data_IF_660136442861
#
_entry.id   IF_660136442861
#
_cell.length_a   1.000
_cell.length_b   1.000
_cell.length_c   1.000
_cell.angle_alpha   90.00
_cell.angle_beta   90.00
_cell.angle_gamma   90.00
#
_symmetry.space_group_name_H-M   'P 1'
#
loop_
_entity.id
_entity.type
_entity.pdbx_description
1 polymer ?
#
# COMPACT_ATOMS: atom_id res chain seq x y z
N UNK A 1 8.68 -37.79 49.86
CA UNK A 1 7.84 -37.52 49.38
C UNK A 1 7.60 -38.00 47.88
N UNK A 2 6.45 -38.48 47.35
CA UNK A 2 6.52 -39.34 46.19
C UNK A 2 6.64 -38.85 45.00
N UNK A 3 7.13 -39.97 44.66
CA UNK A 3 7.73 -40.30 43.06
C UNK A 3 6.50 -40.34 42.08
N UNK A 4 5.91 -39.56 41.41
CA UNK A 4 5.39 -40.30 40.40
C UNK A 4 5.86 -40.14 38.42
N UNK A 5 5.67 -41.24 38.21
CA UNK A 5 5.54 -42.16 36.82
C UNK A 5 5.27 -41.11 35.78
N UNK A 6 5.34 -41.15 34.74
CA UNK A 6 5.35 -41.04 33.51
C UNK A 6 4.09 -42.43 32.80
N UNK A 7 3.04 -41.77 32.32
CA UNK A 7 1.81 -42.86 31.60
C UNK A 7 2.16 -41.93 30.19
N UNK A 8 2.25 -42.76 29.31
CA UNK A 8 1.82 -42.40 27.94
C UNK A 8 0.15 -43.18 27.51
N UNK A 9 -0.21 -42.22 26.36
CA UNK A 9 -0.99 -43.14 25.90
C UNK A 9 -1.16 -42.76 24.40
N UNK A 10 -0.83 -43.51 23.59
CA UNK A 10 -1.50 -43.25 21.92
C UNK A 10 -2.44 -44.23 21.74
N UNK A 11 -3.34 -43.83 20.25
CA UNK A 11 -4.17 -44.18 19.66
C UNK A 11 -5.72 -43.11 19.14
N UNK A 12 -6.54 -43.37 18.18
CA UNK A 12 -6.06 -43.43 16.89
C UNK A 12 -7.04 -42.97 15.83
N UNK A 13 -6.86 -42.48 15.09
CA UNK A 13 -7.56 -42.52 13.71
C UNK A 13 -9.36 -42.59 13.84
N UNK A 14 -9.85 -41.38 13.46
CA UNK A 14 -11.06 -41.02 12.35
C UNK A 14 -10.90 -39.99 10.79
N UNK A 15 -10.84 -41.24 9.97
CA UNK A 15 -11.03 -40.02 8.55
C UNK A 15 -12.31 -40.29 8.50
N UNK A 16 -12.53 -39.06 7.69
CA UNK A 16 -13.72 -38.68 7.72
C UNK A 16 -13.76 -37.57 6.45
N UNK A 17 -14.71 -38.22 4.74
CA UNK A 17 -13.60 -36.92 3.95
C UNK A 17 -14.88 -36.86 3.26
N UNK A 18 -13.98 -35.50 2.48
CA UNK A 18 -15.27 -34.65 1.68
C UNK A 18 -16.80 -34.29 1.62
N UNK A 19 -16.68 -33.30 1.25
CA UNK A 19 -17.33 -32.45 0.46
C UNK A 19 -16.94 -30.90 0.15
N UNK A 20 -16.35 -30.77 -1.31
CA UNK A 20 -16.00 -29.18 -1.89
C UNK A 20 -17.52 -28.91 -1.86
N UNK A 21 -17.58 -27.61 -2.14
CA UNK A 21 -18.59 -26.80 -2.40
C UNK A 21 -18.23 -25.19 -2.41
N UNK A 22 -17.54 -25.16 -3.78
CA UNK A 22 -17.94 -24.28 -4.76
C UNK A 22 -17.98 -22.70 -4.16
N UNK A 23 -16.77 -21.79 -4.45
CA UNK A 23 -16.71 -20.26 -4.61
C UNK A 23 -17.55 -19.94 -6.10
N UNK A 24 -18.31 -19.10 -5.83
CA UNK A 24 -18.89 -18.12 -7.47
C UNK A 24 -18.06 -17.56 -7.58
N UNK A 25 -16.89 -17.81 -8.82
CA UNK A 25 -15.38 -17.21 -9.46
C UNK A 25 -16.76 -16.14 -10.19
N UNK A 26 -16.37 -14.96 -9.67
CA UNK A 26 -17.00 -13.73 -10.59
C UNK A 26 -15.93 -13.37 -11.23
N UNK A 27 -15.85 -13.56 -13.09
CA UNK A 27 -15.06 -13.26 -13.68
C UNK A 27 -15.29 -11.98 -14.50
N UNK A 28 -14.59 -10.78 -13.93
CA UNK A 28 -15.33 -9.54 -14.61
C UNK A 28 -14.48 -9.75 -16.06
N UNK A 29 -15.32 -9.63 -16.77
CA UNK A 29 -14.94 -9.65 -18.79
C UNK A 29 -14.45 -7.98 -18.50
N UNK A 30 -13.05 -8.05 -19.23
CA UNK A 30 -12.56 -6.75 -19.42
C UNK A 30 -11.97 -6.94 -20.73
N UNK A 31 -13.59 -6.58 -21.68
CA UNK A 31 -13.41 -6.01 -22.73
C UNK A 31 -11.74 -4.79 -23.47
N UNK A 32 -11.05 -5.26 -23.92
CA UNK A 32 -9.72 -4.58 -24.53
C UNK A 32 -10.16 -4.46 -25.56
N UNK A 33 -10.26 -3.15 -25.77
CA UNK A 33 -10.45 -2.27 -27.37
C UNK A 33 -9.10 -2.25 -27.90
N UNK A 34 -8.46 -3.06 -28.86
CA UNK A 34 -7.07 -3.12 -29.07
C UNK A 34 -6.86 -1.30 -30.15
N UNK A 35 -5.93 -0.92 -29.65
CA UNK A 35 -6.15 -0.08 -30.53
C UNK A 35 -4.60 0.02 -31.43
N UNK A 36 -4.69 -0.71 -32.56
CA UNK A 36 -3.46 -0.86 -33.47
C UNK A 36 -2.92 0.72 -34.01
N UNK A 37 -2.14 1.14 -33.46
CA UNK A 37 -0.89 2.19 -34.29
C UNK A 37 -0.54 1.48 -35.45
N UNK A 38 -1.10 1.72 -36.87
CA UNK A 38 -0.24 2.04 -38.18
C UNK A 38 0.89 2.61 -38.29
N UNK A 39 2.01 2.02 -38.59
CA UNK A 39 3.27 2.92 -38.45
C UNK A 39 3.01 2.95 -40.38
N UNK A 40 2.61 4.13 -40.82
CA UNK A 40 3.05 4.57 -42.07
C UNK A 40 4.23 4.63 -42.62
N UNK A 41 4.57 4.07 -43.40
CA UNK A 41 6.18 3.43 -44.16
C UNK A 41 5.70 5.04 -45.15
N UNK A 42 5.95 6.08 -44.70
CA UNK A 42 6.35 7.70 -46.11
C UNK A 42 7.37 7.44 -46.69
N UNK A 43 6.93 6.97 -48.25
CA UNK A 43 8.12 6.98 -48.93
C UNK A 43 8.08 8.47 -49.66
N UNK A 44 9.52 8.49 -49.49
CA UNK A 44 10.12 9.46 -50.06
C UNK A 44 10.26 10.04 -52.04
N UNK A 45 10.11 10.60 -52.32
CA UNK A 45 9.71 10.95 -53.69
C UNK A 45 10.63 12.90 -53.95
N UNK A 46 11.26 13.33 -54.73
CA UNK A 46 11.99 14.55 -54.38
C UNK A 46 11.45 15.82 -55.55
N UNK A 47 10.62 16.94 -54.84
CA UNK A 47 10.39 17.82 -55.63
C UNK A 47 11.03 18.66 -55.65
N UNK A 48 11.39 19.81 -56.75
CA UNK A 48 12.96 20.37 -57.28
C UNK A 48 12.59 22.07 -56.36
N UNK A 49 13.68 22.92 -55.73
CA UNK A 49 13.76 24.15 -55.79
C UNK A 49 12.73 25.65 -55.92
N UNK A 50 12.31 25.68 -55.23
CA UNK A 50 12.02 27.12 -54.97
C UNK A 50 13.08 28.23 -53.80
N UNK A 51 14.19 29.34 -53.58
CA UNK A 51 14.48 29.93 -52.97
C UNK A 51 13.61 30.89 -52.26
N UNK A 52 13.59 30.49 -50.96
CA UNK A 52 12.81 31.56 -49.78
C UNK A 52 13.52 31.55 -48.81
N UNK A 53 14.69 32.53 -47.94
CA UNK A 53 14.99 32.63 -46.53
C UNK A 53 13.61 32.58 -45.64
N UNK A 54 14.01 31.90 -44.84
CA UNK A 54 12.36 31.93 -43.51
C UNK A 54 13.51 31.21 -42.46
N UNK A 55 13.89 31.44 -41.31
CA UNK A 55 14.55 30.76 -39.69
C UNK A 55 13.66 29.73 -39.77
N UNK A 56 14.48 28.97 -39.59
CA UNK A 56 13.60 27.51 -38.72
C UNK A 56 14.10 27.80 -37.30
N UNK A 57 13.32 27.91 -36.68
CA UNK A 57 12.65 27.67 -35.23
C UNK A 57 12.54 26.72 -35.18
N UNK A 58 13.86 25.98 -34.41
CA UNK A 58 13.59 24.07 -33.86
C UNK A 58 12.90 24.67 -32.63
N UNK A 59 11.97 24.06 -32.36
CA UNK A 59 10.95 24.08 -31.60
C UNK A 59 11.74 22.63 -31.38
N UNK A 60 12.63 22.51 -29.61
CA UNK A 60 12.68 21.04 -29.67
C UNK A 60 11.44 20.95 -28.70
N UNK A 61 10.77 19.85 -28.89
CA UNK A 61 9.65 19.17 -28.81
C UNK A 61 10.32 18.08 -27.46
N UNK A 62 10.96 18.62 -26.38
CA UNK A 62 10.79 17.64 -25.17
C UNK A 62 10.10 17.24 -25.10
N UNK A 63 9.54 16.12 -25.50
CA UNK A 63 8.31 15.00 -24.71
C UNK A 63 8.93 14.40 -23.09
N UNK A 64 9.20 15.25 -22.48
CA UNK A 64 9.33 14.24 -21.27
C UNK A 64 8.51 13.35 -21.39
N UNK A 65 8.25 12.17 -22.07
CA UNK A 65 7.84 10.67 -21.05
C UNK A 65 8.25 9.91 -19.64
N UNK A 66 7.34 11.00 -18.99
CA UNK A 66 7.37 10.46 -17.89
C UNK A 66 6.34 9.28 -17.51
N UNK A 67 7.38 8.10 -17.76
CA UNK A 67 6.86 6.55 -17.57
C UNK A 67 6.13 6.69 -16.01
N UNK A 68 5.15 7.14 -15.63
CA UNK A 68 4.48 7.05 -14.97
C UNK A 68 4.45 5.25 -14.34
N UNK A 69 5.42 4.89 -13.71
CA UNK A 69 5.91 3.71 -13.38
C UNK A 69 4.68 3.13 -12.80
N UNK A 70 3.98 1.64 -13.03
CA UNK A 70 2.85 0.88 -12.49
C UNK A 70 2.90 0.40 -11.12
N UNK A 71 2.47 1.16 -10.08
CA UNK A 71 1.96 0.78 -8.48
C UNK A 71 1.08 -0.31 -8.22
N UNK A 72 1.29 -1.35 -8.21
CA UNK A 72 0.25 -2.00 -8.10
C UNK A 72 -0.11 -2.59 -6.78
N UNK A 73 -1.24 -2.14 -5.68
CA UNK A 73 -1.67 -2.34 -4.41
C UNK A 73 -2.56 -3.85 -4.28
N UNK A 74 -1.85 -4.31 -3.45
CA UNK A 74 -2.47 -5.83 -3.29
C UNK A 74 -3.23 -6.03 -1.86
N UNK A 75 -4.11 -5.83 -1.58
CA UNK A 75 -5.01 -5.44 0.32
C UNK A 75 -4.68 -7.50 0.68
N UNK A 76 -3.82 -7.44 1.50
CA UNK A 76 -3.94 -8.36 2.36
C UNK A 76 -4.70 -8.37 4.16
N UNK A 77 -5.58 -9.29 3.92
CA UNK A 77 -6.40 -9.72 4.97
C UNK A 77 -5.75 -9.98 5.92
N UNK A 78 -5.63 -9.50 7.34
CA UNK A 78 -4.93 -9.96 8.79
C UNK A 78 -6.10 -9.72 10.16
N UNK A 79 -5.06 -10.55 10.96
CA UNK A 79 -5.89 -10.72 12.12
C UNK A 79 -7.84 -10.73 12.09
N UNK A 80 -8.56 -9.99 12.53
CA UNK A 80 -9.76 -10.20 12.04
C UNK A 80 -10.68 -8.94 11.55
N UNK A 81 -9.97 -8.01 11.51
CA UNK A 81 -10.60 -6.72 9.87
C UNK A 81 -9.55 -5.91 9.83
N UNK A 82 -8.48 -6.58 10.03
CA UNK A 82 -7.15 -5.21 9.51
C UNK A 82 -6.70 -5.76 8.10
N UNK A 83 -6.50 -4.37 7.28
CA UNK A 83 -6.01 -4.40 6.25
C UNK A 83 -3.75 -4.42 6.26
N UNK A 84 -3.39 -5.20 5.45
CA UNK A 84 -2.38 -4.65 5.33
C UNK A 84 -2.43 -4.09 3.65
N UNK A 85 -1.26 -3.79 3.22
CA UNK A 85 -1.06 -3.49 1.65
C UNK A 85 0.34 -3.78 1.07
N UNK A 86 0.66 -5.08 0.43
CA UNK A 86 1.50 -5.04 -0.52
C UNK A 86 1.26 -4.22 -1.51
N UNK A 87 2.47 -3.23 -1.55
CA UNK A 87 3.04 -2.41 -2.49
C UNK A 87 4.29 -3.42 -3.91
N UNK A 88 3.66 -3.48 -5.11
CA UNK A 88 4.42 -4.16 -5.34
C UNK A 88 4.74 -3.08 -7.39
N UNK A 89 6.04 -2.61 -7.08
CA UNK A 89 6.60 -1.46 -8.47
C UNK A 89 6.99 -2.27 -9.71
N UNK A 90 6.19 -2.61 -10.69
CA UNK A 90 6.30 -3.51 -11.92
C UNK A 90 7.71 -3.53 -12.50
N UNK A 91 8.37 -1.82 -12.60
CA UNK A 91 9.69 -1.82 -13.43
C UNK A 91 10.66 -2.54 -12.58
N UNK A 92 10.77 -2.06 -11.07
CA UNK A 92 11.94 -2.38 -10.74
C UNK A 92 11.92 -3.84 -9.28
N UNK A 93 10.60 -4.37 -9.77
CA UNK A 93 10.40 -5.42 -8.56
C UNK A 93 10.49 -5.19 -7.44
N UNK A 94 10.41 -3.70 -6.90
CA UNK A 94 10.45 -3.32 -5.39
C UNK A 94 9.45 -3.47 -5.03
N UNK A 95 9.70 -4.58 -3.54
CA UNK A 95 8.32 -4.65 -2.61
C UNK A 95 7.77 -3.95 -1.44
N UNK A 96 7.08 -3.26 -1.39
CA UNK A 96 6.52 -2.57 0.09
C UNK A 96 5.65 -3.66 0.64
N UNK A 97 5.30 -3.24 2.49
CA UNK A 97 4.21 -3.73 2.85
C UNK A 97 3.61 -1.96 3.65
N UNK A 98 2.10 -1.78 4.02
CA UNK A 98 2.11 -1.12 4.55
C UNK A 98 1.32 -1.14 5.65
N UNK A 99 1.39 -1.49 7.17
CA UNK A 99 0.95 -1.78 8.35
C UNK A 99 0.74 -3.89 8.44
N UNK A 100 2.10 -4.10 7.90
CA UNK A 100 2.00 -5.33 8.60
C UNK A 100 1.54 -5.70 10.14
N UNK A 101 0.05 -6.03 10.43
CA UNK A 101 -0.50 -6.45 11.68
C UNK A 101 0.47 -7.98 12.16
N UNK A 102 0.49 -8.78 11.19
CA UNK A 102 1.13 -10.33 11.08
C UNK A 102 1.89 -10.82 10.55
N UNK A 103 3.02 -11.39 10.16
CA UNK A 103 3.85 -11.69 9.06
C UNK A 103 3.35 -12.73 8.27
N UNK A 104 3.17 -13.80 8.92
CA UNK A 104 2.74 -14.73 7.94
C UNK A 104 1.74 -14.77 6.77
N UNK A 105 0.98 -14.06 7.16
CA UNK A 105 0.37 -13.22 5.46
C UNK A 105 0.74 -12.68 4.34
N UNK A 106 1.83 -11.95 5.10
CA UNK A 106 2.41 -10.83 4.28
C UNK A 106 3.43 -12.14 3.53
N UNK A 107 4.43 -12.68 4.47
CA UNK A 107 4.90 -14.17 4.09
C UNK A 107 4.38 -14.89 2.51
N UNK A 108 2.89 -14.97 2.79
CA UNK A 108 2.00 -16.09 1.86
C UNK A 108 2.51 -15.55 0.53
N UNK A 109 1.48 -14.16 0.54
CA UNK A 109 1.67 -13.73 -0.38
C UNK A 109 2.84 -13.12 -1.33
N UNK A 110 4.12 -12.90 -0.77
CA UNK A 110 5.48 -12.90 -1.11
C UNK A 110 5.91 -13.98 -1.77
N UNK A 111 5.92 -15.21 -1.09
CA UNK A 111 5.72 -16.82 -1.73
C UNK A 111 5.42 -16.82 -2.59
N UNK A 112 3.82 -16.27 -2.76
CA UNK A 112 2.98 -16.66 -4.12
C UNK A 112 3.71 -15.57 -5.07
N UNK A 113 3.80 -14.53 -5.06
CA UNK A 113 4.43 -13.72 -6.09
C UNK A 113 6.08 -13.95 -6.66
N UNK A 114 7.50 -14.63 -5.65
CA UNK A 114 7.90 -14.83 -5.99
C UNK A 114 9.11 -14.03 -5.50
N UNK A 115 8.48 -12.57 -4.86
CA UNK A 115 9.15 -12.05 -4.70
C UNK A 115 9.32 -11.54 -3.07
N UNK A 116 10.67 -10.56 -3.13
CA UNK A 116 11.22 -10.47 -1.58
C UNK A 116 10.91 -8.89 -1.14
N UNK A 117 11.08 -9.13 0.25
CA UNK A 117 10.28 -7.58 0.92
C UNK A 117 11.51 -6.63 0.72
N UNK A 118 11.26 -4.98 0.46
CA UNK A 118 12.31 -4.26 0.51
C UNK A 118 12.28 -3.50 1.46
N UNK A 119 10.52 -2.48 1.86
CA UNK A 119 9.78 -1.66 2.89
C UNK A 119 9.11 -2.18 3.67
N UNK A 120 9.39 -1.91 4.95
CA UNK A 120 8.04 -2.33 5.92
C UNK A 120 7.08 -0.66 6.08
N UNK A 121 6.33 0.17 5.61
CA UNK A 121 5.78 1.28 6.30
C UNK A 121 5.06 1.30 6.90
N UNK A 122 5.18 2.17 8.47
CA UNK A 122 3.91 1.74 9.48
C UNK A 122 3.11 3.31 9.32
N UNK A 123 2.03 3.26 9.29
CA UNK A 123 1.16 4.47 9.89
C UNK A 123 1.49 4.77 10.97
N UNK A 124 1.19 4.14 12.37
CA UNK A 124 1.34 4.69 13.61
C UNK A 124 1.80 3.31 14.09
N UNK A 125 1.86 3.42 15.55
CA UNK A 125 2.74 2.47 16.32
C UNK A 125 1.95 0.98 17.08
N UNK A 126 0.25 1.14 16.65
CA UNK A 126 -0.26 -0.05 17.58
C UNK A 126 0.00 -1.09 16.89
N UNK A 127 -0.17 -2.26 17.78
CA UNK A 127 0.66 -3.64 17.69
C UNK A 127 -0.17 -4.30 16.30
N UNK A 128 -1.36 -4.06 16.02
CA UNK A 128 -2.10 -4.37 15.12
C UNK A 128 -1.87 -3.96 13.84
N UNK A 129 -0.90 -2.90 14.02
CA UNK A 129 -0.15 -2.32 12.51
C UNK A 129 1.47 -2.90 12.29
N UNK A 130 1.68 -3.02 13.34
CA UNK A 130 3.42 -3.34 13.52
C UNK A 130 4.05 -4.68 13.92
N UNK A 131 3.32 -5.30 14.10
CA UNK A 131 3.42 -6.57 14.90
C UNK A 131 4.33 -8.05 14.46
N UNK A 132 4.14 -7.73 13.06
CA UNK A 132 4.62 -8.37 11.57
C UNK A 132 6.09 -7.81 11.50
N UNK A 133 6.34 -6.26 12.04
CA UNK A 133 7.40 -5.52 11.22
C UNK A 133 8.93 -6.57 11.97
N UNK A 134 9.39 -6.89 13.22
CA UNK A 134 10.08 -7.27 13.49
C UNK A 134 10.55 -8.75 12.60
N UNK A 135 9.79 -9.79 12.50
CA UNK A 135 10.09 -11.06 11.83
C UNK A 135 10.58 -10.90 10.43
N UNK A 136 9.55 -9.75 9.45
CA UNK A 136 9.37 -9.53 8.31
C UNK A 136 10.85 -9.04 8.38
N UNK A 137 11.36 -8.10 8.77
CA UNK A 137 12.78 -6.96 8.41
C UNK A 137 13.93 -8.22 8.93
N UNK A 138 13.92 -8.93 10.09
CA UNK A 138 14.80 -10.65 10.06
C UNK A 138 14.76 -11.02 9.26
N UNK A 139 13.72 -11.61 8.30
CA UNK A 139 13.49 -12.97 7.31
C UNK A 139 14.01 -12.16 5.62
N UNK A 140 13.96 -10.89 5.44
CA UNK A 140 13.71 -10.34 4.47
C UNK A 140 14.80 -9.25 3.94
N UNK A 141 15.54 -8.79 5.23
CA UNK A 141 16.55 -7.82 5.34
C UNK A 141 15.66 -6.24 5.40
N UNK A 142 14.46 -6.17 5.55
CA UNK A 142 13.77 -5.17 4.75
C UNK A 142 13.73 -3.92 5.52
N UNK A 143 13.98 -2.64 5.10
CA UNK A 143 14.18 -1.59 6.24
C UNK A 143 12.81 -1.10 6.51
N UNK A 144 12.41 -0.72 7.68
CA UNK A 144 10.85 -0.11 8.44
C UNK A 144 11.23 1.37 8.51
N UNK A 145 10.06 1.88 7.89
CA UNK A 145 10.08 3.36 7.94
C UNK A 145 8.75 3.51 8.52
N UNK A 146 8.60 4.76 9.37
CA UNK A 146 7.69 5.29 10.18
C UNK A 146 7.84 6.69 10.35
N UNK A 147 6.82 7.08 11.49
CA UNK A 147 6.68 8.53 11.76
C UNK A 147 8.06 8.72 12.73
N UNK A 148 8.60 9.61 12.73
CA UNK A 148 10.12 10.24 13.22
C UNK A 148 9.23 10.86 14.72
N UNK A 149 7.97 11.14 14.73
CA UNK A 149 7.18 11.42 16.16
C UNK A 149 7.16 9.49 17.19
N UNK A 150 7.10 8.22 16.69
CA UNK A 150 7.06 7.44 16.92
C UNK A 150 8.43 6.69 16.58
N UNK A 151 9.57 7.26 16.76
CA UNK A 151 10.36 6.32 16.34
C UNK A 151 10.51 5.49 17.55
N UNK A 152 10.71 5.66 19.02
CA UNK A 152 10.96 5.03 19.82
C UNK A 152 9.60 3.89 19.93
N UNK A 153 8.79 3.93 19.04
CA UNK A 153 7.41 3.37 19.41
C UNK A 153 7.11 1.93 18.23
N UNK A 154 7.74 2.30 17.24
CA UNK A 154 7.75 1.95 15.74
C UNK A 154 8.62 0.39 16.11
N UNK A 155 8.48 -0.83 16.45
CA UNK A 155 9.63 -1.97 16.39
C UNK A 155 10.46 -2.34 14.88
N UNK A 156 11.61 -1.92 15.55
CA UNK A 156 12.66 -2.01 14.37
C UNK A 156 12.90 -1.20 13.13
N UNK A 157 12.87 0.45 13.67
CA UNK A 157 12.52 1.71 12.57
C UNK A 157 13.95 1.48 12.05
N UNK A 158 14.03 1.60 10.67
CA UNK A 158 15.17 2.46 10.25
C UNK A 158 15.26 3.67 9.58
N UNK A 159 14.24 4.01 9.03
CA UNK A 159 13.89 5.46 8.43
C UNK A 159 12.51 6.20 9.53
N UNK A 160 12.63 7.36 10.21
CA UNK A 160 12.02 7.91 10.83
C UNK A 160 12.11 9.45 10.14
N UNK A 161 10.43 9.53 9.40
CA UNK A 161 9.72 10.87 8.81
C UNK A 161 9.03 11.36 9.05
N UNK A 162 9.21 12.93 8.77
CA UNK A 162 8.01 14.17 9.50
C UNK A 162 7.43 14.73 8.28
N UNK A 163 6.15 15.15 8.84
CA UNK A 163 4.94 15.91 8.04
C UNK A 163 5.49 16.78 7.12
N UNK A 164 5.28 16.65 5.64
CA UNK A 164 6.03 17.35 4.67
C UNK A 164 7.18 16.75 3.71
N UNK A 165 8.18 15.60 4.50
CA UNK A 165 8.68 14.88 4.06
C UNK A 165 8.50 14.43 2.58
N UNK A 166 9.31 14.26 1.59
CA UNK A 166 8.96 13.51 0.50
C UNK A 166 10.05 12.03 0.50
N UNK A 167 9.44 10.68 0.65
CA UNK A 167 10.24 9.78 0.38
C UNK A 167 10.07 8.88 -1.00
N UNK A 168 11.39 8.48 -1.20
CA UNK A 168 10.86 7.63 -2.76
C UNK A 168 10.79 6.16 -2.72
N UNK A 169 9.64 5.85 -2.97
CA UNK A 169 9.47 4.25 -2.95
C UNK A 169 9.81 3.80 -4.79
N UNK A 170 10.89 3.22 -4.94
CA UNK A 170 11.18 2.71 -6.49
C UNK A 170 11.18 4.18 -7.39
N UNK A 171 11.26 5.24 -7.09
CA UNK A 171 10.85 6.41 -7.88
C UNK A 171 9.78 7.30 -7.96
N UNK A 172 8.54 6.32 -7.20
CA UNK A 172 7.56 7.08 -6.81
C UNK A 172 7.38 7.74 -5.71
N UNK A 173 7.16 8.97 -5.86
CA UNK A 173 7.38 10.37 -4.63
C UNK A 173 6.09 9.65 -3.70
N UNK A 174 6.14 9.54 -2.53
CA UNK A 174 5.58 9.61 -1.27
C UNK A 174 5.70 10.81 -0.19
N UNK A 175 4.58 11.50 -0.22
CA UNK A 175 4.56 12.15 0.64
C UNK A 175 3.67 12.02 2.00
N UNK A 176 4.93 11.96 3.23
CA UNK A 176 4.52 12.09 4.43
C UNK A 176 3.51 12.94 4.86
N UNK A 177 2.27 12.74 5.78
CA UNK A 177 1.43 13.41 6.13
C UNK A 177 0.98 13.55 7.80
N UNK A 178 1.51 14.39 8.84
CA UNK A 178 1.20 14.21 9.97
C UNK A 178 -0.65 14.17 10.01
N UNK A 179 -0.97 12.88 10.84
CA UNK A 179 -2.22 13.08 10.72
C UNK A 179 -2.93 12.85 11.86
N UNK A 180 -2.46 13.51 13.13
CA UNK A 180 -2.31 12.94 14.88
C UNK A 180 -4.29 12.97 14.89
N UNK A 181 -4.79 12.09 15.65
CA UNK A 181 -5.84 12.18 16.22
C UNK A 181 -6.16 10.82 16.97
N UNK A 182 -6.10 9.96 16.40
CA UNK A 182 -6.12 8.43 16.63
C UNK A 182 -4.81 7.94 17.49
N UNK A 183 -3.31 8.31 16.95
CA UNK A 183 -2.64 8.55 18.06
C UNK A 183 -1.34 10.04 17.53
N UNK A 184 -0.69 10.14 18.53
CA UNK A 184 -0.22 11.85 18.14
C UNK A 184 0.41 11.49 17.09
N UNK A 185 1.21 10.64 17.30
CA UNK A 185 2.88 10.14 16.33
C UNK A 185 1.91 9.75 14.50
N UNK A 186 0.35 9.34 14.31
CA UNK A 186 0.23 8.89 13.36
C UNK A 186 0.39 9.61 11.90
N UNK A 187 1.07 9.38 10.99
CA UNK A 187 0.86 9.42 9.75
C UNK A 187 0.27 8.57 8.74
N UNK A 188 -0.19 9.50 7.67
CA UNK A 188 -0.86 9.27 6.22
C UNK A 188 0.38 9.70 5.19
N UNK A 189 0.50 8.41 4.01
CA UNK A 189 1.53 8.08 3.03
C UNK A 189 0.83 8.39 1.92
N UNK A 190 0.73 9.12 1.10
CA UNK A 190 -0.06 10.11 -0.04
C UNK A 190 0.76 9.46 -1.62
N UNK A 191 0.65 8.61 -2.30
CA UNK A 191 1.34 8.23 -3.43
C UNK A 191 0.53 9.23 -4.73
N UNK A 192 0.95 10.51 -4.85
CA UNK A 192 0.32 11.22 -5.83
C UNK A 192 0.46 10.52 -7.44
N UNK A 193 1.56 9.77 -7.54
CA UNK A 193 1.29 9.08 -9.16
C UNK A 193 0.22 8.11 -8.85
N UNK A 194 -0.01 7.63 -7.85
CA UNK A 194 -1.01 6.20 -7.95
C UNK A 194 -2.32 7.04 -7.96
N UNK A 195 -2.48 8.24 -7.06
CA UNK A 195 -3.57 8.81 -6.32
C UNK A 195 -4.06 7.75 -5.47
N UNK A 196 -3.20 7.32 -4.53
CA UNK A 196 -3.45 6.87 -3.59
C UNK A 196 -3.16 6.64 -1.82
N UNK A 197 -3.64 7.32 -1.22
CA UNK A 197 -3.41 7.50 0.17
C UNK A 197 -3.31 6.26 1.32
N UNK A 198 -2.87 5.91 2.08
CA UNK A 198 -2.63 5.03 3.02
C UNK A 198 -2.75 5.70 4.31
N UNK A 199 -3.87 5.71 4.57
CA UNK A 199 -4.87 6.25 6.06
C UNK A 199 -4.53 5.71 7.68
N UNK A 200 -4.31 4.30 7.69
CA UNK A 200 -4.23 3.75 8.62
C UNK A 200 -5.59 3.75 9.44
N UNK A 201 -5.20 4.71 10.28
CA UNK A 201 -6.69 4.39 11.63
C UNK A 201 -7.30 6.08 11.41
N UNK A 202 -6.52 6.99 10.93
CA UNK A 202 -7.08 7.94 10.67
C UNK A 202 -8.28 8.16 10.16
N UNK A 203 -8.69 7.86 8.93
CA UNK A 203 -9.94 7.70 7.95
C UNK A 203 -9.90 6.46 8.13
N UNK A 204 -11.63 6.04 7.76
CA UNK A 204 -11.86 4.73 7.44
C UNK A 204 -13.27 4.94 6.22
N UNK A 205 -13.65 4.16 5.58
CA UNK A 205 -14.97 4.35 4.63
C UNK A 205 -16.05 5.00 6.05
N UNK A 206 -16.65 5.80 5.33
CA UNK A 206 -17.96 6.58 6.09
C UNK A 206 -17.36 6.88 7.86
N UNK A 207 -16.47 7.02 8.41
CA UNK A 207 -15.68 7.35 9.90
C UNK A 207 -14.48 7.54 9.98
N UNK A 208 -13.83 7.79 11.01
CA UNK A 208 -12.77 8.08 11.50
C UNK A 208 -12.34 7.32 12.64
N UNK A 209 -11.12 7.39 13.09
CA UNK A 209 -10.19 6.00 14.65
C UNK A 209 -10.83 7.05 15.53
N UNK A 210 -10.92 6.36 16.50
CA UNK A 210 -11.11 6.46 18.14
C UNK A 210 -10.13 7.54 18.57
N UNK A 211 -10.37 8.40 19.51
CA UNK A 211 -8.89 9.74 19.75
C UNK A 211 -8.46 8.72 20.96
N UNK A 212 -7.79 7.94 20.96
CA UNK A 212 -7.08 7.43 22.02
C UNK A 212 -6.09 8.38 22.60
N UNK A 213 -5.14 8.82 22.10
CA UNK A 213 -3.83 10.01 22.23
C UNK A 213 -4.16 11.51 21.64
N UNK A 214 -5.25 11.24 20.78
CA UNK A 214 -5.10 13.43 20.41
C UNK A 214 -6.80 14.12 21.01
N UNK A 215 -6.86 14.97 20.08
CA UNK A 215 -8.19 15.56 20.55
C UNK A 215 -8.75 15.86 19.22
N UNK A 216 -9.93 15.86 19.38
CA UNK A 216 -11.15 16.40 18.36
C UNK A 216 -10.89 17.26 17.07
N UNK A 217 -9.88 18.26 18.04
CA UNK A 217 -9.56 19.26 16.96
C UNK A 217 -8.33 18.86 16.07
N UNK A 218 -7.38 18.08 16.56
CA UNK A 218 -6.29 17.55 15.87
C UNK A 218 -6.93 16.86 14.91
N UNK A 219 -7.92 15.52 15.31
CA UNK A 219 -8.55 14.71 14.14
C UNK A 219 -9.38 15.36 13.07
N UNK A 220 -9.63 16.30 13.30
CA UNK A 220 -10.72 17.30 12.13
C UNK A 220 -9.26 18.24 11.27
N UNK A 221 -8.51 18.46 12.05
CA UNK A 221 -7.52 18.81 11.16
C UNK A 221 -6.63 17.67 10.17
N UNK A 222 -6.54 16.68 10.64
CA UNK A 222 -5.88 15.23 10.22
C UNK A 222 -7.15 15.18 8.78
N UNK A 223 -8.48 14.63 9.05
CA UNK A 223 -9.46 14.88 7.82
C UNK A 223 -9.22 15.82 7.01
N UNK A 224 -9.00 16.59 7.35
CA UNK A 224 -9.26 17.77 6.51
C UNK A 224 -8.25 18.40 5.64
N UNK A 225 -6.80 17.83 6.05
CA UNK A 225 -5.56 17.97 4.96
C UNK A 225 -5.70 16.35 3.87
N UNK A 226 -6.37 15.42 4.59
CA UNK A 226 -7.02 14.04 3.61
C UNK A 226 -8.02 14.55 2.77
N UNK A 227 -8.70 15.03 3.57
CA UNK A 227 -10.03 15.67 2.51
C UNK A 227 -9.68 16.71 1.08
N UNK A 228 -8.18 17.64 1.67
CA UNK A 228 -8.14 18.41 0.98
C UNK A 228 -7.33 18.07 -0.75
N UNK A 229 -7.31 16.52 -0.97
CA UNK A 229 -6.45 15.70 -1.94
C UNK A 229 -7.23 15.54 -3.41
N UNK A 230 -6.74 15.32 -4.44
CA UNK A 230 -7.65 14.94 -5.33
C UNK A 230 -8.89 13.90 -5.30
N UNK A 231 -10.31 14.50 -5.86
CA UNK A 231 -11.39 13.73 -5.92
C UNK A 231 -11.33 11.94 -6.02
N UNK A 232 -10.44 11.79 -6.91
CA UNK A 232 -9.95 10.52 -7.54
C UNK A 232 -8.68 9.83 -6.45
N UNK A 233 -8.33 10.17 -5.73
CA UNK A 233 -7.98 9.78 -4.08
C UNK A 233 -8.53 8.17 -3.97
N UNK A 234 -7.77 7.02 -4.29
CA UNK A 234 -8.03 6.06 -3.23
C UNK A 234 -7.57 6.44 -1.71
N UNK A 235 -8.46 6.12 -1.34
CA UNK A 235 -8.09 6.03 0.33
C UNK A 235 -8.44 4.41 0.61
N UNK A 236 -6.80 4.01 0.91
CA UNK A 236 -6.24 2.53 1.70
C UNK A 236 -6.52 2.98 3.60
N UNK A 237 -7.40 2.49 4.20
CA UNK A 237 -7.64 2.27 5.46
C UNK A 237 -6.93 1.31 6.31
N UNK A 238 -6.79 1.34 7.75
CA UNK A 238 -6.30 0.00 8.66
C UNK A 238 -7.19 -1.14 8.90
N UNK A 239 -8.59 -0.67 8.53
CA UNK A 239 -9.81 -1.67 8.99
C UNK A 239 -11.00 -1.78 7.89
N UNK A 240 -11.57 -2.76 7.91
CA UNK A 240 -12.66 -3.36 7.52
C UNK A 240 -14.02 -2.98 8.41
N UNK A 241 -14.12 -1.53 8.59
CA UNK A 241 -15.34 -1.00 9.62
C UNK A 241 -16.35 -0.11 8.67
N UNK A 242 -16.61 -0.57 7.36
CA UNK A 242 -17.30 -0.06 6.44
C UNK A 242 -18.67 -0.16 6.79
N UNK A 243 -19.01 -2.14 7.11
CA UNK A 243 -20.21 -2.51 7.33
C UNK A 243 -20.85 -2.01 9.05
N UNK A 244 -20.36 -2.04 9.60
CA UNK A 244 -20.19 -1.59 11.33
C UNK A 244 -20.66 -0.01 11.06
N UNK A 245 -20.44 0.65 10.39
CA UNK A 245 -20.52 2.65 10.18
C UNK A 245 -21.66 3.24 9.57
N UNK A 246 -22.16 1.92 8.59
CA UNK A 246 -23.53 2.07 7.47
C UNK A 246 -24.44 2.10 8.84
N UNK A 247 -24.12 0.72 10.33
CA UNK A 247 -25.73 0.36 10.68
C UNK A 247 -25.60 1.86 12.21
N UNK A 248 -24.55 2.68 12.50
CA UNK A 248 -24.53 3.74 13.31
C UNK A 248 -25.69 5.29 12.71
N UNK A 249 -25.79 4.93 11.23
CA UNK A 249 -26.72 6.06 10.65
C UNK A 249 -28.55 5.89 10.96
N UNK A 250 -28.50 4.58 11.61
CA UNK A 250 -30.27 4.47 11.86
C UNK A 250 -30.88 4.65 13.42
#
# INVERSE_FOLDING_TARGET
>A
MQTISKASSATSFFRCSRKLSSQPCVRQLNIRKSLVCRVMKLVSSPLRTLRGAGKSIRVSKFCSVSNVSSLQIELVPCLKDNYAYILHDEDTGTVGVVDPSEAEPIIDSLKRSGRNLTYILNTHHHYDHTGGNLELKDRYGAKVIGSAMDKDRIPGIDMALKDGDKWMFAGHEVHVMDTPGHTKGHISLYFPGSRAIFTGDTMFSLSCGKLFEGTPKQMLASLQKITSLPDDTSIYCGHEYTLVCCTLVF
#
